data_IF_883551003598
#
_entry.id   IF_883551003598
#
_cell.length_a   1.000
_cell.length_b   1.000
_cell.length_c   1.000
_cell.angle_alpha   90.00
_cell.angle_beta   90.00
_cell.angle_gamma   90.00
#
_symmetry.space_group_name_H-M   'P 1'
#
loop_
_entity.id
_entity.type
_entity.pdbx_description
1 polymer ?
#
# COMPACT_ATOMS: atom_id res chain seq x y z
N UNK A 1 9.36 -2.48 -0.59
CA UNK A 1 8.44 -1.20 -0.93
C UNK A 1 8.69 0.43 -1.39
N UNK A 2 8.26 1.09 -2.34
CA UNK A 2 8.33 2.18 -2.40
C UNK A 2 7.54 3.24 -2.21
N UNK A 3 7.36 4.49 -2.16
CA UNK A 3 6.95 5.54 -2.61
C UNK A 3 6.81 6.33 -4.05
N UNK A 4 5.95 6.61 -4.68
CA UNK A 4 6.24 7.83 -5.81
C UNK A 4 5.39 8.44 -5.76
N UNK A 5 5.64 9.52 -6.22
CA UNK A 5 4.91 10.74 -6.38
C UNK A 5 4.38 10.76 -7.57
N UNK A 6 3.64 10.98 -8.10
CA UNK A 6 2.84 11.44 -9.62
C UNK A 6 3.00 13.05 -9.93
N UNK A 7 3.98 13.60 -10.90
CA UNK A 7 4.15 14.84 -11.38
C UNK A 7 4.06 14.99 -12.54
N UNK A 8 4.16 16.67 -12.92
CA UNK A 8 3.71 16.42 -14.69
C UNK A 8 4.75 15.20 -15.24
N UNK A 9 5.61 15.01 -15.09
CA UNK A 9 6.54 14.29 -15.56
C UNK A 9 6.03 12.86 -15.63
N UNK A 10 5.29 12.59 -14.82
CA UNK A 10 4.47 10.75 -14.39
C UNK A 10 5.30 10.87 -12.92
N UNK A 11 5.15 9.23 -12.68
CA UNK A 11 5.69 8.70 -11.73
C UNK A 11 7.53 9.19 -11.06
N UNK A 12 7.64 9.37 -9.85
CA UNK A 12 9.01 9.73 -9.46
C UNK A 12 8.89 8.90 -8.18
N UNK A 13 10.13 8.24 -7.76
CA UNK A 13 10.20 7.65 -6.36
C UNK A 13 10.76 9.00 -5.33
N UNK A 14 10.30 8.85 -4.30
CA UNK A 14 10.82 10.16 -2.89
C UNK A 14 11.71 9.11 -2.70
N UNK A 15 12.69 10.73 -2.76
CA UNK A 15 14.24 10.40 -2.65
C UNK A 15 14.96 11.26 -1.51
N UNK A 16 14.17 12.02 -0.90
CA UNK A 16 14.66 12.70 0.05
C UNK A 16 13.87 12.65 1.44
N UNK A 17 13.59 11.33 1.88
CA UNK A 17 12.57 11.16 3.43
C UNK A 17 12.46 9.99 3.99
N UNK A 18 13.19 10.50 5.01
CA UNK A 18 13.52 9.02 6.54
C UNK A 18 12.38 8.30 6.60
N UNK A 19 11.35 8.63 6.04
CA UNK A 19 9.88 7.71 6.14
C UNK A 19 9.57 7.26 4.99
N UNK A 20 9.60 7.96 4.10
CA UNK A 20 9.06 7.60 2.23
C UNK A 20 10.06 6.85 1.62
N UNK A 21 11.31 6.84 2.05
CA UNK A 21 12.73 6.05 1.21
C UNK A 21 11.89 4.80 1.00
N UNK A 22 12.51 4.14 -0.27
CA UNK A 22 12.77 3.07 -0.67
C UNK A 22 13.19 1.95 0.85
N UNK A 23 12.39 1.30 0.82
CA UNK A 23 12.44 -0.15 1.72
C UNK A 23 12.03 -1.73 1.50
N UNK A 24 13.41 -1.84 1.58
CA UNK A 24 12.84 -3.46 1.79
C UNK A 24 12.16 -4.29 2.48
N UNK A 25 11.19 -5.78 2.84
CA UNK A 25 10.43 -5.53 3.40
C UNK A 25 11.26 -6.67 4.25
N UNK A 26 10.82 -6.43 5.81
CA UNK A 26 11.59 -7.69 6.85
C UNK A 26 10.49 -8.17 7.69
N UNK A 27 10.95 -9.20 8.73
CA UNK A 27 10.24 -9.74 9.69
C UNK A 27 9.77 -11.42 8.30
N UNK A 28 10.38 -11.62 7.70
CA UNK A 28 9.94 -12.83 7.02
C UNK A 28 8.72 -12.81 6.04
N UNK A 29 8.14 -11.75 5.50
CA UNK A 29 7.30 -11.28 4.80
C UNK A 29 7.80 -11.94 3.25
N UNK A 30 7.11 -13.37 2.57
CA UNK A 30 7.43 -13.69 1.62
C UNK A 30 6.50 -12.88 0.39
N UNK A 31 5.34 -12.58 0.85
CA UNK A 31 4.59 -12.36 -0.39
C UNK A 31 3.26 -10.71 0.00
N UNK A 32 2.93 -10.03 -0.80
CA UNK A 32 2.34 -8.78 -0.64
C UNK A 32 0.79 -9.01 -1.29
N UNK A 33 -0.22 -8.89 -1.09
CA UNK A 33 -1.30 -8.65 -2.20
C UNK A 33 -2.15 -7.04 -1.71
N UNK A 34 -2.46 -6.54 -2.44
CA UNK A 34 -3.57 -5.61 -2.33
C UNK A 34 -4.82 -6.00 -3.26
N UNK A 35 -5.94 -5.53 -2.32
CA UNK A 35 -7.00 -6.14 -2.89
C UNK A 35 -8.25 -4.87 -2.55
N UNK A 36 -8.91 -4.85 -3.36
CA UNK A 36 -10.58 -3.59 -3.43
C UNK A 36 -11.31 -4.58 -2.90
N UNK A 37 -12.07 -4.50 -1.58
CA UNK A 37 -13.63 -5.24 -1.45
C UNK A 37 -14.40 -5.33 -2.30
N UNK A 38 -14.85 -6.64 -2.78
CA UNK A 38 -16.08 -6.83 -3.81
C UNK A 38 -15.72 -6.67 -5.16
N UNK A 39 -14.28 -6.54 -5.28
CA UNK A 39 -13.65 -6.83 -6.54
C UNK A 39 -12.95 -7.70 -6.51
N UNK A 40 -12.43 -8.18 -8.15
CA UNK A 40 -11.55 -8.96 -8.58
C UNK A 40 -10.06 -8.59 -8.95
N UNK A 41 -9.92 -6.46 -8.64
CA UNK A 41 -9.08 -6.33 -9.13
C UNK A 41 -7.95 -6.34 -8.21
N UNK A 42 -6.33 -7.34 -8.80
CA UNK A 42 -5.35 -7.13 -7.80
C UNK A 42 -4.51 -6.41 -8.08
N UNK A 43 -4.18 -4.64 -8.17
CA UNK A 43 -3.01 -4.26 -8.41
C UNK A 43 -1.72 -4.72 -7.58
N UNK A 44 -0.85 -3.82 -8.49
CA UNK A 44 0.67 -4.06 -7.75
C UNK A 44 0.84 -2.71 -6.81
N UNK A 45 0.09 -2.09 -7.13
CA UNK A 45 0.22 -0.56 -6.56
C UNK A 45 -1.29 0.31 -6.04
N UNK A 46 -1.02 1.03 -4.99
CA UNK A 46 -2.15 1.60 -3.83
C UNK A 46 -1.47 3.20 -4.67
N UNK A 47 -2.62 4.10 -5.41
CA UNK A 47 -2.79 5.12 -5.74
C UNK A 47 -3.61 6.09 -4.11
N UNK A 48 -2.48 6.96 -3.25
CA UNK A 48 -3.39 8.24 -3.09
C UNK A 48 -3.94 9.20 -3.93
N UNK A 49 -5.23 9.57 -3.78
CA UNK A 49 -5.42 10.50 -4.76
C UNK A 49 -5.48 11.89 -3.78
N UNK A 50 -6.08 13.15 -4.31
CA UNK A 50 -6.62 14.31 -3.93
C UNK A 50 -8.27 14.11 -2.91
N UNK A 51 -9.11 13.68 -3.14
CA UNK A 51 -10.06 13.01 -3.05
C UNK A 51 -9.77 12.19 -1.54
N UNK A 52 -10.30 12.91 -0.66
CA UNK A 52 -9.99 12.43 0.85
C UNK A 52 -10.81 11.05 0.93
N UNK A 53 -11.51 10.71 0.33
CA UNK A 53 -12.66 9.65 0.25
C UNK A 53 -12.24 8.18 -0.89
N UNK A 54 -11.11 7.27 -0.53
CA UNK A 54 -11.09 6.31 -1.90
C UNK A 54 -12.18 5.02 -1.22
N UNK A 55 -12.08 4.03 -2.71
CA UNK A 55 -12.43 2.70 -2.14
C UNK A 55 -11.98 2.05 -0.47
N UNK A 56 -12.38 1.30 -0.19
CA UNK A 56 -11.52 0.34 0.95
C UNK A 56 -10.59 -0.17 0.18
N UNK A 57 -10.08 -0.29 0.63
CA UNK A 57 -8.41 -1.33 0.35
C UNK A 57 -7.96 -2.11 1.37
N UNK A 58 -7.40 -3.40 1.08
CA UNK A 58 -6.54 -4.38 2.06
C UNK A 58 -4.99 -4.50 1.56
N UNK A 59 -4.02 -4.62 2.19
CA UNK A 59 -3.01 -4.61 2.00
C UNK A 59 -2.62 -5.56 3.03
N UNK A 60 -2.42 -7.03 2.51
CA UNK A 60 -2.10 -8.20 3.22
C UNK A 60 -0.47 -8.30 3.03
N UNK A 61 0.42 -8.28 3.91
CA UNK A 61 1.74 -9.09 3.89
C UNK A 61 1.63 -10.66 4.74
N UNK A 62 2.28 -11.27 3.17
CA UNK A 62 2.19 -13.04 4.38
C UNK A 62 3.82 -13.41 4.47
N UNK A 63 3.66 -14.50 5.39
CA UNK A 63 5.36 -14.89 5.97
C UNK A 63 4.54 -16.42 6.30
N UNK A 64 5.95 -17.46 6.29
CA UNK A 64 5.62 -18.97 6.61
C UNK A 64 4.88 -19.05 7.62
N UNK A 65 4.99 -18.14 8.31
CA UNK A 65 3.96 -18.17 9.78
C UNK A 65 2.45 -17.97 10.23
N UNK A 66 1.79 -16.84 9.12
CA UNK A 66 0.87 -16.47 9.27
C UNK A 66 0.65 -15.01 8.32
N UNK A 67 -0.05 -13.93 8.53
CA UNK A 67 -0.16 -12.77 7.91
C UNK A 67 -0.69 -12.07 8.59
N UNK A 68 -0.57 -10.90 8.22
CA UNK A 68 -0.91 -9.03 8.85
C UNK A 68 -1.67 -8.29 7.82
N UNK A 69 -3.34 -8.10 8.10
CA UNK A 69 -3.61 -7.16 7.09
C UNK A 69 -3.56 -6.16 7.53
N UNK A 70 -3.45 -4.67 6.67
CA UNK A 70 -3.57 -3.42 7.04
C UNK A 70 -5.30 -3.11 6.39
N UNK A 71 -5.65 -2.76 7.20
CA UNK A 71 -7.27 -2.00 5.91
C UNK A 71 -6.87 -0.83 6.22
N UNK A 72 -7.63 -0.31 5.04
CA UNK A 72 -7.50 1.43 4.59
C UNK A 72 -8.87 1.25 4.29
N UNK A 73 -10.35 1.98 5.03
CA UNK A 73 -12.22 2.32 5.31
C UNK A 73 -11.78 2.93 4.10
N UNK A 74 -11.06 3.69 3.19
CA UNK A 74 -11.55 4.52 2.08
C UNK A 74 -11.79 6.27 2.74
N UNK A 75 -11.82 6.35 4.17
CA UNK A 75 -12.07 8.02 4.79
C UNK A 75 -10.59 8.22 5.35
N UNK A 76 -9.61 7.91 4.73
CA UNK A 76 -8.12 7.98 5.60
C UNK A 76 -7.97 7.34 6.81
N UNK A 77 -8.67 6.24 7.53
CA UNK A 77 -8.23 5.66 8.18
C UNK A 77 -7.58 4.47 8.06
N UNK A 78 -6.64 3.78 8.55
CA UNK A 78 -6.41 2.87 8.29
C UNK A 78 -5.93 1.90 9.84
N UNK A 79 -6.21 0.18 9.99
CA UNK A 79 -6.09 -0.59 10.93
C UNK A 79 -5.29 -1.66 10.35
N UNK A 80 -4.58 -2.33 11.56
CA UNK A 80 -3.84 -3.50 11.26
C UNK A 80 -4.56 -4.40 12.14
N UNK A 81 -4.92 -5.66 11.36
CA UNK A 81 -5.60 -6.85 12.16
C UNK A 81 -4.46 -7.96 11.98
#
# INVERSE_FOLDING_TARGET
YRFDMHTEDGWRPILRDDLLHQRNWEGGVTDVTIDYPGSDLHPDRLVFGVESIGQAVTVTLYSAVGRATIVGTGNGRYEVR
#
